data_IF_293617027566
#
_entry.id   IF_293617027566
#
_cell.length_a   1.000
_cell.length_b   1.000
_cell.length_c   1.000
_cell.angle_alpha   90.00
_cell.angle_beta   90.00
_cell.angle_gamma   90.00
#
_symmetry.space_group_name_H-M   'P 1'
#
loop_
_entity.id
_entity.type
_entity.pdbx_description
1 polymer ?
#
# COMPACT_ATOMS: atom_id res chain seq x y z
N UNK A 1 -0.95 -14.53 18.07
CA UNK A 1 -1.17 -14.89 16.71
C UNK A 1 -0.98 -13.82 15.87
N UNK A 2 -0.58 -13.53 14.65
CA UNK A 2 -0.76 -11.99 13.88
C UNK A 2 -2.02 -12.15 13.55
N UNK A 3 -1.91 -10.56 13.27
CA UNK A 3 -3.89 -10.19 12.08
C UNK A 3 -3.27 -10.58 10.84
N UNK A 4 -4.70 -11.11 10.61
CA UNK A 4 -4.89 -11.57 9.52
C UNK A 4 -4.87 -10.08 7.93
N UNK A 5 -3.65 -10.36 7.07
CA UNK A 5 -3.46 -9.69 6.14
C UNK A 5 -4.47 -9.86 4.52
N UNK A 6 -5.40 -9.42 4.04
CA UNK A 6 -6.24 -9.56 3.18
C UNK A 6 -5.23 -9.24 2.24
N UNK A 7 -4.91 -7.94 1.70
CA UNK A 7 -4.06 -7.14 1.09
C UNK A 7 -2.47 -6.99 1.20
N UNK A 8 -1.48 -6.92 0.18
CA UNK A 8 -0.32 -5.91 0.09
C UNK A 8 0.17 -4.93 -1.15
N UNK A 9 -0.02 -3.96 -1.04
CA UNK A 9 0.07 -2.84 -1.56
C UNK A 9 1.86 -2.86 -2.06
N UNK A 10 2.20 -2.67 -3.07
CA UNK A 10 4.00 -2.32 -2.89
C UNK A 10 4.31 -1.65 -4.58
N UNK A 11 5.29 -1.18 -4.49
CA UNK A 11 5.72 -0.57 -5.62
C UNK A 11 6.15 -1.85 -6.40
N UNK A 12 6.52 -1.50 -8.15
CA UNK A 12 7.25 -2.52 -9.18
C UNK A 12 8.46 -3.21 -8.57
N UNK A 13 9.25 -2.58 -7.93
CA UNK A 13 10.46 -3.11 -7.22
C UNK A 13 10.29 -4.51 -6.46
N UNK A 14 9.05 -4.45 -6.02
CA UNK A 14 8.94 -6.07 -5.19
C UNK A 14 8.37 -6.92 -6.20
N UNK A 15 8.17 -6.45 -6.90
CA UNK A 15 7.62 -7.59 -8.29
C UNK A 15 8.97 -8.59 -8.04
N UNK A 16 8.80 -9.38 -7.41
CA UNK A 16 10.26 -10.61 -6.66
C UNK A 16 9.41 -12.11 -6.33
N UNK A 17 10.12 -12.98 -7.05
CA UNK A 17 9.18 -14.29 -6.53
C UNK A 17 9.64 -14.63 -5.01
N UNK A 18 10.51 -13.64 -4.26
CA UNK A 18 10.76 -14.09 -2.57
C UNK A 18 9.96 -13.01 -1.79
N UNK A 19 9.30 -11.94 -2.91
CA UNK A 19 8.22 -10.90 -2.04
C UNK A 19 6.49 -11.66 -2.47
N UNK A 20 6.79 -11.52 -3.53
CA UNK A 20 5.45 -13.05 -3.50
C UNK A 20 5.43 -13.81 -2.89
N UNK A 21 6.26 -14.69 -2.32
CA UNK A 21 6.38 -16.09 -1.54
C UNK A 21 5.84 -15.36 -0.38
N UNK A 22 6.66 -14.57 0.26
CA UNK A 22 6.24 -13.93 1.77
C UNK A 22 4.98 -13.54 1.49
N UNK A 23 4.66 -12.70 1.12
CA UNK A 23 3.04 -11.96 1.00
C UNK A 23 1.68 -13.69 0.64
N UNK A 24 2.14 -14.68 0.30
CA UNK A 24 1.54 -15.97 -0.35
C UNK A 24 1.75 -16.75 1.07
N UNK A 25 2.65 -16.72 1.21
CA UNK A 25 2.62 -17.60 3.26
C UNK A 25 2.01 -16.84 4.12
N UNK A 26 1.40 -15.85 3.79
CA UNK A 26 0.53 -15.09 4.93
C UNK A 26 -0.52 -14.83 4.30
N UNK A 27 -0.74 -15.81 3.36
CA UNK A 27 -2.43 -16.07 2.59
C UNK A 27 -2.97 -14.98 2.42
N UNK A 28 -2.24 -13.75 1.90
CA UNK A 28 -2.50 -12.40 1.42
C UNK A 28 -2.58 -12.08 0.29
N UNK A 29 -3.22 -11.46 -0.57
CA UNK A 29 -3.60 -10.78 -2.03
C UNK A 29 -2.00 -10.02 -2.09
N UNK A 30 -1.23 -10.20 -2.94
CA UNK A 30 -0.26 -9.56 -3.82
C UNK A 30 -0.76 -8.08 -5.00
N UNK A 31 -1.38 -7.07 -4.74
CA UNK A 31 -1.06 -5.98 -5.28
C UNK A 31 0.21 -5.45 -5.80
N UNK A 32 0.93 -5.79 -6.65
CA UNK A 32 2.24 -5.35 -7.13
C UNK A 32 2.20 -5.45 -8.46
N UNK A 33 2.45 -3.91 -9.37
CA UNK A 33 2.46 -3.45 -10.72
C UNK A 33 3.85 -4.46 -11.05
N UNK A 34 3.68 -5.20 -12.31
CA UNK A 34 4.53 -5.30 -13.00
C UNK A 34 5.51 -4.38 -13.77
N UNK A 35 6.82 -4.99 -13.75
CA UNK A 35 7.92 -3.78 -14.37
C UNK A 35 7.78 -3.77 -15.04
N UNK A 36 8.42 -2.60 -16.17
CA UNK A 36 8.02 -2.04 -17.33
C UNK A 36 8.47 -3.70 -18.11
N UNK A 37 9.78 -4.10 -17.77
CA UNK A 37 10.17 -4.95 -19.25
C UNK A 37 10.32 -6.71 -18.48
N UNK A 38 9.10 -6.63 -17.54
CA UNK A 38 8.95 -7.53 -16.93
C UNK A 38 8.22 -8.93 -17.97
N UNK A 39 9.34 -10.47 -17.77
CA UNK A 39 9.23 -11.37 -18.33
C UNK A 39 8.08 -12.31 -17.63
N UNK A 40 7.53 -13.46 -18.28
CA UNK A 40 7.08 -14.56 -17.17
C UNK A 40 7.84 -15.23 -16.70
N UNK A 41 7.70 -16.23 -15.64
CA UNK A 41 8.46 -16.55 -15.05
C UNK A 41 8.34 -18.03 -15.45
N UNK A 42 9.42 -19.00 -15.27
CA UNK A 42 8.93 -20.34 -16.05
C UNK A 42 8.48 -21.27 -15.36
N UNK A 43 8.80 -20.86 -14.20
CA UNK A 43 7.86 -22.14 -12.47
C UNK A 43 6.56 -22.23 -12.35
N UNK A 44 5.68 -23.41 -11.95
CA UNK A 44 4.59 -23.10 -12.16
C UNK A 44 4.12 -22.97 -10.48
N UNK A 45 4.49 -22.14 -9.92
CA UNK A 45 3.91 -22.00 -8.59
C UNK A 45 2.89 -21.25 -8.87
N UNK A 46 1.87 -21.55 -7.64
CA UNK A 46 1.20 -20.64 -8.19
C UNK A 46 0.80 -18.91 -7.70
N UNK A 47 1.77 -18.51 -7.08
CA UNK A 47 1.86 -17.11 -7.28
C UNK A 47 2.96 -16.65 -8.67
N UNK A 48 3.68 -17.35 -8.91
CA UNK A 48 3.97 -16.98 -10.32
C UNK A 48 3.50 -17.02 -11.03
N UNK A 49 1.93 -18.11 -11.74
CA UNK A 49 1.37 -18.36 -12.63
C UNK A 49 0.04 -16.85 -12.61
N UNK A 50 -0.31 -16.81 -10.98
CA UNK A 50 -0.71 -15.59 -10.93
C UNK A 50 -0.10 -14.11 -11.57
N UNK A 51 1.25 -13.85 -11.00
CA UNK A 51 1.52 -13.11 -11.82
C UNK A 51 2.03 -12.79 -13.04
N UNK A 52 2.10 -13.77 -13.56
CA UNK A 52 2.32 -14.38 -15.12
C UNK A 52 0.48 -13.80 -16.15
N UNK A 53 -0.41 -14.02 -15.08
CA UNK A 53 -1.69 -13.56 -15.65
C UNK A 53 -1.80 -12.26 -15.88
N UNK A 54 -1.31 -12.00 -14.55
CA UNK A 54 -1.62 -10.75 -14.27
C UNK A 54 -0.40 -9.34 -15.44
N UNK A 55 0.53 -9.99 -15.76
CA UNK A 55 1.15 -9.64 -16.87
C UNK A 55 0.41 -9.79 -18.26
N UNK A 56 0.28 -10.42 -18.61
CA UNK A 56 -0.44 -10.25 -19.89
C UNK A 56 -1.64 -9.72 -19.80
N UNK A 57 -2.80 -9.83 -18.50
CA UNK A 57 -3.67 -8.62 -18.78
C UNK A 57 -3.12 -7.18 -18.56
N UNK A 58 -2.50 -6.54 -18.16
CA UNK A 58 -2.04 -5.39 -17.63
C UNK A 58 -0.76 -5.03 -19.52
N UNK A 59 -0.63 -6.25 -19.94
CA UNK A 59 0.10 -5.69 -21.65
C UNK A 59 -1.34 -6.12 -22.35
N UNK A 60 -2.17 -6.60 -22.45
CA UNK A 60 -3.58 -6.22 -23.18
C UNK A 60 -4.59 -5.24 -22.98
N UNK A 61 -4.74 -4.91 -21.38
CA UNK A 61 -5.60 -4.26 -21.42
C UNK A 61 -5.08 -2.67 -20.88
N UNK A 62 -3.62 -2.38 -20.38
CA UNK A 62 -3.05 -0.96 -19.97
C UNK A 62 -2.83 -1.36 -18.21
N UNK A 63 -2.23 -0.58 -18.11
CA UNK A 63 -1.29 -0.34 -17.11
C UNK A 63 -3.03 0.24 -16.50
N UNK A 64 -3.14 1.33 -16.58
CA UNK A 64 -3.90 2.13 -16.04
C UNK A 64 -5.59 1.81 -15.71
N UNK A 65 -5.77 0.80 -16.80
CA UNK A 65 -6.93 -0.11 -16.24
C UNK A 65 -7.04 -0.63 -15.27
N UNK A 66 -5.58 -1.76 -15.12
CA UNK A 66 -5.37 -2.72 -14.40
C UNK A 66 -5.39 -1.91 -12.77
N UNK A 67 -4.30 -0.82 -12.56
CA UNK A 67 -4.65 0.49 -11.49
C UNK A 67 -6.13 1.16 -10.83
N UNK A 68 -6.86 1.24 -11.81
CA UNK A 68 -8.43 1.50 -11.42
C UNK A 68 -8.89 -0.11 -10.83
N UNK A 69 -8.78 -0.81 -11.15
CA UNK A 69 -9.62 -2.18 -11.08
C UNK A 69 -8.74 -3.23 -9.42
N UNK A 70 -7.69 -2.87 -9.59
CA UNK A 70 -7.10 -3.33 -8.72
C UNK A 70 -7.13 -2.52 -7.39
N UNK A 71 -7.52 -1.77 -7.02
CA UNK A 71 -7.73 -0.77 -6.05
C UNK A 71 -6.24 -0.13 -5.81
N UNK A 72 -5.74 -0.18 -6.55
CA UNK A 72 -3.56 0.68 -6.54
C UNK A 72 -3.59 1.87 -5.68
N UNK A 73 -4.57 2.51 -6.39
CA UNK A 73 -4.76 4.09 -5.59
C UNK A 73 -4.29 3.87 -3.77
N UNK A 74 -4.67 2.82 -3.10
CA UNK A 74 -4.67 2.93 -2.13
C UNK A 74 -3.39 2.99 -1.35
N UNK A 75 -2.58 2.76 -2.00
CA UNK A 75 -1.14 2.54 -1.71
C UNK A 75 -0.80 4.35 -1.96
N UNK A 76 -1.19 4.99 -2.50
CA UNK A 76 -1.08 6.62 -2.86
C UNK A 76 -1.60 7.11 -1.67
N UNK A 77 -2.73 7.02 -0.87
CA UNK A 77 -3.47 6.98 0.00
C UNK A 77 -2.60 7.10 1.46
N UNK A 78 -2.09 5.64 1.47
CA UNK A 78 -1.22 6.12 2.40
C UNK A 78 0.49 6.62 2.38
N UNK A 79 0.79 6.37 1.21
CA UNK A 79 2.13 7.66 0.96
C UNK A 79 1.78 8.95 1.34
N UNK A 80 0.44 9.49 1.10
CA UNK A 80 0.11 10.82 1.25
C UNK A 80 0.16 11.01 2.85
N UNK A 81 -0.85 10.32 3.68
CA UNK A 81 -0.89 10.21 5.12
C UNK A 81 0.66 10.28 5.89
N UNK A 82 1.47 8.95 5.56
CA UNK A 82 2.79 9.15 5.70
C UNK A 82 3.46 9.96 5.75
N UNK A 83 3.38 10.52 4.42
CA UNK A 83 4.04 12.49 4.32
C UNK A 83 3.67 13.42 5.28
N UNK A 84 2.23 13.47 5.69
CA UNK A 84 1.55 14.26 6.05
C UNK A 84 2.27 13.98 8.05
N UNK A 85 2.56 12.61 8.48
CA UNK A 85 2.92 12.37 9.49
C UNK A 85 4.63 13.07 9.95
N UNK A 86 5.56 13.13 8.51
CA UNK A 86 6.69 13.39 8.61
C UNK A 86 6.68 14.60 8.48
N UNK A 87 5.43 15.58 8.23
CA UNK A 87 5.55 17.12 7.94
C UNK A 87 5.61 17.59 9.83
N UNK A 88 4.98 16.56 10.67
CA UNK A 88 5.30 17.27 12.16
C UNK A 88 6.74 16.82 12.64
N UNK A 89 7.11 16.15 11.88
CA UNK A 89 8.48 15.35 12.28
C UNK A 89 9.51 14.47 11.26
N UNK A 90 10.18 14.93 10.51
CA UNK A 90 10.89 13.94 9.68
C UNK A 90 11.12 12.66 10.51
N UNK A 91 11.75 12.52 11.92
CA UNK A 91 12.48 11.57 12.84
C UNK A 91 11.83 11.44 14.26
N UNK A 92 11.99 10.11 14.52
CA UNK A 92 11.73 10.36 16.23
C UNK A 92 12.68 10.35 16.79
N UNK A 93 12.56 11.28 17.98
CA UNK A 93 13.55 11.89 19.06
C UNK A 93 13.20 10.68 20.12
N UNK A 94 12.33 9.92 20.45
CA UNK A 94 12.45 9.04 21.65
C UNK A 94 13.32 8.06 21.25
N UNK A 95 14.20 7.09 22.18
CA UNK A 95 15.10 6.20 22.16
C UNK A 95 14.47 4.83 22.37
N UNK A 96 13.49 4.77 23.11
CA UNK A 96 12.83 3.55 23.52
C UNK A 96 11.39 3.15 22.63
N UNK A 97 11.29 1.96 22.68
CA UNK A 97 10.39 1.51 21.25
C UNK A 97 8.72 2.42 21.83
N UNK A 98 8.64 1.77 23.20
CA UNK A 98 7.29 2.80 23.61
C UNK A 98 6.85 3.83 23.53
N UNK A 99 7.71 4.82 23.78
CA UNK A 99 7.79 6.31 23.94
C UNK A 99 7.91 6.16 22.10
N UNK A 100 8.40 5.59 21.14
CA UNK A 100 8.34 6.40 19.57
C UNK A 100 7.13 5.79 19.56
N UNK A 101 6.50 4.68 19.83
CA UNK A 101 4.90 4.39 19.42
C UNK A 101 4.00 5.87 20.04
N UNK A 102 4.01 6.12 21.50
CA UNK A 102 3.80 7.44 22.06
C UNK A 102 3.55 8.36 20.97
N UNK A 103 4.77 8.69 20.42
CA UNK A 103 4.96 9.63 19.96
C UNK A 103 4.40 9.97 18.41
N UNK A 104 4.63 8.76 17.45
CA UNK A 104 3.44 8.54 16.38
C UNK A 104 2.21 8.24 16.57
N UNK A 105 1.62 8.33 17.51
CA UNK A 105 0.36 8.35 18.29
C UNK A 105 -0.04 9.72 18.72
N UNK A 106 0.82 10.66 19.40
CA UNK A 106 0.41 12.29 19.66
C UNK A 106 0.77 12.60 17.81
N UNK A 107 1.59 12.31 16.67
CA UNK A 107 1.72 12.67 15.56
C UNK A 107 -0.35 12.65 14.89
N UNK A 108 -0.24 11.55 14.70
CA UNK A 108 -1.60 11.13 14.68
C UNK A 108 -2.90 11.44 14.98
N UNK A 109 -3.07 11.62 16.38
CA UNK A 109 -4.05 12.48 17.08
C UNK A 109 -3.68 14.03 16.68
N UNK A 110 -2.93 14.51 15.97
CA UNK A 110 -2.79 15.86 15.75
C UNK A 110 -3.21 16.02 14.49
N UNK A 111 -3.00 15.08 13.72
CA UNK A 111 -3.26 15.35 12.29
C UNK A 111 -4.83 14.70 11.85
N UNK A 112 -5.50 13.46 13.20
CA UNK A 112 -6.77 13.70 13.26
C UNK A 112 -7.52 14.64 13.52
N UNK A 113 -7.30 15.66 14.32
CA UNK A 113 -7.73 17.32 14.66
C UNK A 113 -7.26 18.20 13.60
N UNK A 114 -6.56 17.90 12.57
CA UNK A 114 -6.81 18.94 11.97
C UNK A 114 -7.59 18.53 10.54
N UNK A 115 -7.67 17.48 10.21
CA UNK A 115 -8.84 16.35 9.44
C UNK A 115 -9.70 17.01 9.58
N UNK A 116 -10.37 16.77 10.91
CA UNK A 116 -11.45 17.56 11.91
C UNK A 116 -12.06 19.13 11.50
N UNK A 117 -11.00 19.51 12.01
CA UNK A 117 -11.05 21.16 11.46
C UNK A 117 -11.15 21.77 10.39
N UNK A 118 -10.45 21.11 9.51
CA UNK A 118 -10.41 21.05 7.70
C UNK A 118 -11.60 20.49 7.02
N UNK A 119 -12.74 20.04 8.11
CA UNK A 119 -13.54 19.58 7.29
C UNK A 119 -14.59 20.53 6.85
N UNK A 120 -14.58 21.36 5.34
CA UNK A 120 -16.23 21.84 5.22
C UNK A 120 -17.47 21.56 5.66
N UNK A 121 -18.38 21.88 6.32
CA UNK A 121 -19.74 21.97 6.54
C UNK A 121 -20.38 22.67 5.21
N UNK A 122 -20.65 21.97 4.35
CA UNK A 122 -22.08 22.03 3.56
C UNK A 122 -23.37 21.62 4.19
N UNK A 123 -24.24 22.93 4.28
CA UNK A 123 -25.62 22.43 4.07
C UNK A 123 -26.57 22.99 3.52
N UNK A 124 -27.78 22.06 2.62
CA UNK A 124 -28.18 22.74 1.47
C UNK A 124 -29.78 23.62 2.16
N UNK A 125 -29.26 24.66 1.96
CA UNK A 125 -30.47 25.51 1.93
C UNK A 125 -32.28 25.42 1.52
N UNK A 126 -33.12 25.54 2.41
CA UNK A 126 -34.59 25.15 1.24
C UNK A 126 -34.46 25.94 1.71
#
# INVERSE_FOLDING_TARGET
MGEQIDSVYTDGAYDTKQCRQVIADRQAHAVIPPRKNAKPWKDKKAHSLERNELLRTVKRLGRTLWKKWSGYHQRSLVETKMHCIKLLGDKLSARNFQSQVNEVHARIAILNKFTELGRPHTQVVT
#
